data_IF_401890651718
#
_entry.id   IF_401890651718
#
_cell.length_a   1.000
_cell.length_b   1.000
_cell.length_c   1.000
_cell.angle_alpha   90.00
_cell.angle_beta   90.00
_cell.angle_gamma   90.00
#
_symmetry.space_group_name_H-M   'P 1'
#
loop_
_entity.id
_entity.type
_entity.pdbx_description
1 polymer ?
#
# COMPACT_ATOMS: atom_id res chain seq x y z
N UNK A 1 -11.45 9.24 17.96
CA UNK A 1 -12.46 10.09 16.82
C UNK A 1 -12.32 9.46 15.32
N UNK A 2 -13.26 9.05 14.80
CA UNK A 2 -13.20 8.17 13.93
C UNK A 2 -13.22 9.31 12.54
N UNK A 3 -11.93 9.55 11.58
CA UNK A 3 -12.18 10.59 10.50
C UNK A 3 -13.07 10.26 9.78
N UNK A 4 -14.22 10.95 10.03
CA UNK A 4 -15.69 11.12 9.03
C UNK A 4 -14.58 11.05 7.59
N UNK A 5 -15.06 10.51 6.49
CA UNK A 5 -14.64 10.66 5.03
C UNK A 5 -15.23 11.73 4.35
N UNK A 6 -14.43 12.40 3.87
CA UNK A 6 -14.60 13.95 3.27
C UNK A 6 -15.48 13.21 2.09
N UNK A 7 -16.90 13.70 2.03
CA UNK A 7 -17.63 14.18 0.83
C UNK A 7 -16.56 14.38 -0.70
N UNK A 8 -17.31 13.63 -1.75
CA UNK A 8 -16.46 14.22 -2.83
C UNK A 8 -14.82 13.54 -3.42
N UNK A 9 -14.24 12.92 -1.75
CA UNK A 9 -13.37 11.82 -2.01
C UNK A 9 -13.21 10.56 -2.99
N UNK A 10 -14.68 10.36 -2.43
CA UNK A 10 -14.79 8.78 -3.22
C UNK A 10 -16.09 8.83 -4.11
N UNK A 11 -15.57 7.86 -5.40
CA UNK A 11 -16.11 7.40 -6.58
C UNK A 11 -16.57 5.91 -6.61
N UNK A 12 -18.09 5.83 -7.11
CA UNK A 12 -18.00 3.85 -7.20
C UNK A 12 -18.74 4.03 -8.54
N UNK A 13 -17.63 3.02 -9.48
CA UNK A 13 -17.76 2.98 -10.59
C UNK A 13 -17.98 1.14 -11.00
N UNK A 14 -18.65 1.02 -11.68
CA UNK A 14 -18.49 -0.85 -11.55
C UNK A 14 -18.54 -1.70 -10.70
N UNK A 15 -19.41 -1.11 -9.48
CA UNK A 15 -19.17 -2.09 -8.27
C UNK A 15 -18.01 -1.64 -7.70
N UNK A 16 -16.54 -0.97 -7.73
CA UNK A 16 -15.37 -0.48 -7.94
C UNK A 16 -15.25 0.93 -6.78
N UNK A 17 -14.97 1.62 -5.61
CA UNK A 17 -14.44 2.20 -5.29
C UNK A 17 -13.19 2.88 -5.23
N UNK A 18 -13.43 3.73 -5.63
CA UNK A 18 -11.97 4.89 -6.29
C UNK A 18 -11.95 6.14 -5.01
N UNK A 19 -10.78 6.19 -4.51
CA UNK A 19 -10.40 7.22 -3.83
C UNK A 19 -9.63 8.64 -4.77
N UNK A 20 -10.28 9.57 -4.48
CA UNK A 20 -9.89 10.78 -5.54
C UNK A 20 -8.68 11.64 -4.39
N UNK A 21 -7.56 12.18 -5.43
CA UNK A 21 -7.25 13.62 -4.35
C UNK A 21 -7.07 14.39 -5.91
N UNK A 22 -6.11 15.64 -5.11
CA UNK A 22 -6.05 16.75 -6.29
C UNK A 22 -5.11 15.99 -7.62
N UNK A 23 -4.50 14.89 -7.47
CA UNK A 23 -3.44 14.65 -8.56
C UNK A 23 -3.77 13.02 -8.84
N UNK A 24 -4.35 12.09 -8.41
CA UNK A 24 -4.50 10.61 -8.80
C UNK A 24 -6.33 10.58 -7.71
N UNK A 25 -6.58 9.60 -8.54
CA UNK A 25 -7.91 8.50 -8.96
C UNK A 25 -7.30 7.05 -8.56
N UNK A 26 -7.28 6.42 -7.67
CA UNK A 26 -7.07 4.78 -7.58
C UNK A 26 -7.87 4.42 -6.59
N UNK A 27 -7.62 2.93 -6.79
CA UNK A 27 -8.77 1.84 -5.90
C UNK A 27 -8.80 2.17 -4.85
N UNK A 28 -9.78 1.94 -3.95
CA UNK A 28 -10.22 2.32 -2.55
C UNK A 28 -10.33 0.98 -1.95
N UNK A 29 -9.48 0.53 -1.44
CA UNK A 29 -9.31 -0.87 -0.96
C UNK A 29 -10.07 -0.87 0.93
N UNK A 30 -11.25 -1.96 0.69
CA UNK A 30 -11.30 -2.11 2.51
C UNK A 30 -10.93 -3.87 2.85
N UNK A 31 -10.71 -4.93 1.36
CA UNK A 31 -10.25 -5.80 2.23
C UNK A 31 -9.60 -5.87 3.17
N UNK A 32 -8.50 -6.75 4.24
CA UNK A 32 -7.18 -7.23 4.52
C UNK A 32 -6.60 -7.60 3.57
N UNK A 33 -7.41 -8.65 3.00
CA UNK A 33 -6.99 -9.89 2.19
C UNK A 33 -6.22 -9.45 0.93
N UNK A 34 -6.52 -8.37 0.16
CA UNK A 34 -6.40 -7.65 -0.78
C UNK A 34 -5.43 -6.99 -0.57
N UNK A 35 -5.33 -5.93 0.04
CA UNK A 35 -4.09 -5.07 0.94
C UNK A 35 -3.44 -5.77 1.38
N UNK A 36 -3.32 -7.20 1.58
CA UNK A 36 -2.08 -7.58 1.84
C UNK A 36 -1.24 -8.86 0.84
N UNK A 37 -2.21 -8.91 -0.42
CA UNK A 37 -1.82 -9.22 -1.63
C UNK A 37 -1.13 -8.13 -2.32
N UNK A 38 -1.35 -6.58 -2.49
CA UNK A 38 -0.95 -5.78 -2.86
C UNK A 38 0.32 -5.56 -2.48
N UNK A 39 0.54 -5.48 -0.67
CA UNK A 39 1.68 -5.42 -0.64
C UNK A 39 2.94 -6.14 -0.78
N UNK A 40 2.21 -7.83 -0.81
CA UNK A 40 2.99 -8.95 -1.42
C UNK A 40 4.01 -8.83 -2.72
N UNK A 41 2.47 -7.69 -3.55
CA UNK A 41 2.74 -8.00 -5.08
C UNK A 41 3.91 -7.04 -5.10
N UNK A 42 3.69 -5.82 -4.14
CA UNK A 42 4.88 -4.42 -4.00
C UNK A 42 6.15 -4.34 -3.46
N UNK A 43 6.54 -5.71 -2.78
CA UNK A 43 7.25 -5.79 -1.76
C UNK A 43 8.55 -7.49 -2.15
N UNK A 44 7.35 -8.39 -2.06
CA UNK A 44 8.09 -9.55 -2.14
C UNK A 44 8.24 -10.74 -2.99
N UNK A 45 7.30 -9.90 -3.97
CA UNK A 45 7.00 -10.38 -4.94
C UNK A 45 8.24 -10.98 -6.13
N UNK A 46 8.45 -12.08 -6.65
CA UNK A 46 9.91 -12.40 -7.75
C UNK A 46 10.18 -10.99 -8.33
N UNK A 47 9.09 -10.63 -8.98
CA UNK A 47 9.33 -8.85 -9.74
C UNK A 47 9.31 -7.75 -8.96
N UNK A 48 9.53 -7.69 -7.78
CA UNK A 48 9.54 -6.76 -6.99
C UNK A 48 10.46 -6.45 -6.58
N UNK A 49 11.72 -7.87 -6.25
CA UNK A 49 12.55 -8.49 -5.34
C UNK A 49 12.75 -7.34 -4.07
N UNK A 50 11.90 -7.65 -3.38
CA UNK A 50 11.97 -6.83 -1.91
C UNK A 50 12.46 -5.13 -1.81
N UNK A 51 11.72 -4.84 -2.75
CA UNK A 51 12.00 -3.38 -3.18
C UNK A 51 12.16 -2.62 -1.69
N UNK A 52 12.77 -1.80 -1.15
CA UNK A 52 13.04 -0.74 -0.43
C UNK A 52 11.65 0.18 -0.17
N UNK A 53 11.51 0.65 0.93
CA UNK A 53 9.52 0.84 1.57
C UNK A 53 9.80 2.27 0.94
N UNK A 54 10.77 3.37 0.52
CA UNK A 54 10.28 4.20 -0.40
C UNK A 54 9.84 3.45 -1.52
N UNK A 55 10.12 2.93 -2.57
CA UNK A 55 9.99 2.58 -3.78
C UNK A 55 8.04 1.68 -3.56
N UNK A 56 7.92 1.02 -2.88
CA UNK A 56 6.50 0.19 -2.14
C UNK A 56 5.71 1.02 -2.16
N UNK A 57 6.12 2.58 -1.16
CA UNK A 57 4.93 3.56 -1.36
C UNK A 57 5.21 4.33 -2.76
N UNK A 58 5.70 4.53 -3.56
CA UNK A 58 5.51 5.16 -4.41
C UNK A 58 4.27 3.80 -5.26
N UNK A 59 5.13 2.74 -5.43
CA UNK A 59 3.75 2.04 -5.80
C UNK A 59 2.62 1.75 -5.61
N UNK A 60 2.33 1.67 -3.98
CA UNK A 60 1.00 1.76 -3.47
C UNK A 60 0.17 3.25 -4.05
N UNK A 61 0.96 4.03 -3.71
CA UNK A 61 0.53 5.88 -4.07
C UNK A 61 -0.49 5.33 -5.34
N UNK A 62 0.09 5.13 -6.29
CA UNK A 62 0.04 5.19 -7.91
C UNK A 62 -1.21 4.25 -8.33
N UNK A 63 -1.32 3.35 -7.34
CA UNK A 63 -2.43 2.11 -7.85
C UNK A 63 -3.81 2.12 -6.47
N UNK A 64 -3.72 2.27 -5.52
CA UNK A 64 -4.38 2.16 -4.05
C UNK A 64 -4.31 2.99 -2.83
N UNK A 65 -5.32 2.83 -2.69
CA UNK A 65 -5.64 3.47 -1.11
C UNK A 65 -6.29 3.23 -0.36
N UNK A 66 -5.95 2.82 0.92
CA UNK A 66 -6.55 2.94 2.54
C UNK A 66 -6.32 3.38 3.51
N UNK A 67 -7.47 3.15 4.05
CA UNK A 67 -7.01 4.34 5.91
C UNK A 67 -5.51 3.69 6.43
N UNK A 68 -5.07 4.69 6.80
CA UNK A 68 -3.56 4.59 7.23
C UNK A 68 -2.47 3.45 5.92
N UNK A 69 -2.57 3.49 4.70
CA UNK A 69 -2.05 2.73 3.97
C UNK A 69 -0.27 2.85 4.16
N UNK A 70 -0.09 4.43 4.42
CA UNK A 70 1.27 4.34 4.25
C UNK A 70 2.15 3.48 5.27
N UNK A 71 1.29 3.49 6.71
CA UNK A 71 1.72 3.23 7.86
C UNK A 71 1.75 1.96 7.80
N UNK A 72 0.96 1.11 7.17
CA UNK A 72 0.90 0.07 6.90
C UNK A 72 1.93 -0.99 5.92
N UNK A 73 2.77 0.03 4.95
CA UNK A 73 3.54 -0.36 4.10
C UNK A 73 5.01 -0.45 5.09
N UNK A 74 5.17 0.37 5.50
CA UNK A 74 5.88 0.85 6.54
C UNK A 74 6.14 -0.45 7.19
N UNK A 75 5.28 -0.68 8.47
CA UNK A 75 5.42 -1.85 8.67
C UNK A 75 5.34 -3.10 8.24
N UNK A 76 4.70 -3.29 6.80
CA UNK A 76 5.03 -4.59 6.48
C UNK A 76 6.12 -4.68 5.89
N UNK A 77 7.03 -3.36 5.28
CA UNK A 77 8.47 -3.57 4.99
C UNK A 77 9.50 -3.71 6.21
N UNK A 78 8.80 -3.30 7.17
CA UNK A 78 9.94 -3.31 8.79
C UNK A 78 10.06 -4.84 9.23
N UNK A 79 8.92 -5.30 9.00
CA UNK A 79 8.71 -6.85 9.35
C UNK A 79 9.18 -8.08 8.18
N UNK A 80 9.94 -7.78 7.29
CA UNK A 80 10.46 -8.53 6.33
C UNK A 80 10.87 -9.19 6.42
N UNK A 81 11.13 -10.53 7.28
CA UNK A 81 12.25 -11.13 7.51
C UNK A 81 13.18 -11.43 6.82
N UNK A 82 13.28 -11.56 5.38
CA UNK A 82 14.30 -11.42 4.44
C UNK A 82 15.19 -10.08 4.76
N UNK A 83 14.57 -8.99 4.31
CA UNK A 83 15.23 -7.95 4.42
C UNK A 83 16.05 -7.81 5.46
N UNK A 84 15.80 -8.12 6.23
CA UNK A 84 16.09 -8.11 8.22
C UNK A 84 17.05 -9.13 7.96
N UNK A 85 17.34 -9.80 7.78
CA UNK A 85 18.20 -10.83 7.50
C UNK A 85 19.63 -10.22 7.21
N UNK A 86 19.29 -10.09 5.45
CA UNK A 86 20.13 -8.58 4.44
C UNK A 86 21.06 -7.94 4.92
N UNK A 87 20.16 -7.26 5.75
CA UNK A 87 20.72 -5.82 6.70
C UNK A 87 21.98 -5.97 7.52
N UNK A 88 21.23 -7.22 8.50
CA UNK A 88 22.26 -8.10 9.60
C UNK A 88 23.36 -8.57 8.70
N UNK A 89 23.47 -8.84 7.58
CA UNK A 89 24.78 -9.29 6.97
C UNK A 89 25.47 -8.58 6.62
N UNK A 90 25.31 -7.08 6.15
CA UNK A 90 25.53 -6.44 6.09
C UNK A 90 26.85 -5.22 7.07
N UNK A 91 26.32 -5.36 8.17
CA UNK A 91 26.73 -4.40 9.20
C UNK A 91 27.89 -5.13 10.19
#
# INVERSE_FOLDING_TARGET
>A
MEKAYDEGRFNLLDGILYHRNKHTCVMALTDRNLINTILHEFHDSVAAGHLSEYRTLQRVKACSWWPNWKKDVAEYCQTCDRCQKEKRATG
#
